data_IF_615901260189
#
_entry.id   IF_615901260189
#
_cell.length_a   1.000
_cell.length_b   1.000
_cell.length_c   1.000
_cell.angle_alpha   90.00
_cell.angle_beta   90.00
_cell.angle_gamma   90.00
#
_symmetry.space_group_name_H-M   'P 1'
#
loop_
_entity.id
_entity.type
_entity.pdbx_description
1 polymer ?
#
# COMPACT_ATOMS: atom_id res chain seq x y z
N UNK A 1 -3.95 -16.57 6.05
CA UNK A 1 -2.73 -16.79 5.08
C UNK A 1 -1.68 -16.04 4.10
N UNK A 2 -1.30 -17.03 2.90
CA UNK A 2 -0.80 -16.30 2.55
C UNK A 2 -0.93 -16.27 1.42
N UNK A 3 -0.53 -15.35 0.44
CA UNK A 3 -1.12 -15.27 -0.87
C UNK A 3 0.01 -14.84 -1.77
N UNK A 4 -0.19 -14.43 -3.15
CA UNK A 4 1.06 -13.72 -3.94
C UNK A 4 0.01 -12.71 -4.76
N UNK A 5 0.83 -11.44 -4.96
CA UNK A 5 0.66 -10.60 -5.47
C UNK A 5 1.88 -9.72 -6.42
N UNK A 6 1.50 -9.35 -7.51
CA UNK A 6 2.39 -8.91 -8.75
C UNK A 6 1.70 -7.33 -8.95
N UNK A 7 2.75 -6.34 -7.80
CA UNK A 7 1.85 -5.03 -7.72
C UNK A 7 3.34 -3.76 -8.71
N UNK A 8 2.23 -3.14 -9.57
CA UNK A 8 2.98 -2.22 -10.71
C UNK A 8 2.24 -0.67 -9.93
N UNK A 9 3.64 0.09 -9.37
CA UNK A 9 3.42 1.54 -9.47
C UNK A 9 3.77 2.20 -10.51
N UNK A 10 2.66 3.23 -11.07
CA UNK A 10 2.97 3.98 -11.84
C UNK A 10 2.94 5.16 -11.54
N UNK A 11 4.04 6.26 -11.45
CA UNK A 11 4.45 7.71 -11.31
C UNK A 11 5.03 8.56 -12.21
N UNK A 12 4.52 8.94 -12.57
CA UNK A 12 2.96 9.87 -12.68
C UNK A 12 1.64 9.04 -14.07
N UNK A 13 0.87 8.46 -13.15
CA UNK A 13 -0.54 7.98 -14.10
C UNK A 13 -0.26 8.27 -15.70
N UNK A 14 -0.04 7.31 -16.10
CA UNK A 14 -0.29 7.69 -17.92
C UNK A 14 -1.78 7.46 -18.40
N UNK A 15 -1.90 7.93 -19.27
CA UNK A 15 -3.80 8.19 -19.58
C UNK A 15 -4.02 6.96 -20.11
N UNK A 16 -3.34 6.12 -20.87
CA UNK A 16 -4.15 4.60 -21.42
C UNK A 16 -3.49 3.41 -20.18
N UNK A 17 -3.32 3.55 -19.40
CA UNK A 17 -3.06 2.57 -18.10
C UNK A 17 -3.93 1.25 -18.33
N UNK A 18 -5.01 2.09 -18.81
CA UNK A 18 -6.06 0.61 -18.85
C UNK A 18 -6.27 -0.13 -19.85
N UNK A 19 -5.44 0.05 -21.15
CA UNK A 19 -4.77 -0.48 -22.23
C UNK A 19 -3.56 -1.28 -21.97
N UNK A 20 -2.73 -0.34 -21.50
CA UNK A 20 -1.48 -0.97 -21.13
C UNK A 20 -2.01 -2.48 -19.66
N UNK A 21 -2.93 -2.13 -19.11
CA UNK A 21 -3.40 -3.51 -17.90
C UNK A 21 -4.05 -4.26 -18.86
N UNK A 22 -4.44 -4.17 -19.76
CA UNK A 22 -5.50 -5.43 -20.69
C UNK A 22 -4.03 -5.48 -21.49
N UNK A 23 -3.36 -5.23 -22.19
CA UNK A 23 -2.17 -6.06 -22.81
C UNK A 23 -1.22 -6.84 -22.05
N UNK A 24 -1.35 -6.35 -20.59
CA UNK A 24 -0.51 -7.17 -19.93
C UNK A 24 -1.26 -8.30 -19.61
N UNK A 25 -2.55 -8.40 -19.95
CA UNK A 25 -3.18 -9.90 -19.81
C UNK A 25 -2.95 -10.86 -21.06
N UNK A 26 -3.33 -9.63 -22.26
CA UNK A 26 -3.18 -10.43 -23.36
C UNK A 26 -1.46 -11.18 -23.03
N UNK A 27 -0.63 -10.65 -22.87
CA UNK A 27 0.78 -11.22 -22.56
C UNK A 27 1.46 -12.35 -21.90
N UNK A 28 0.21 -12.44 -20.75
CA UNK A 28 0.14 -13.35 -20.03
C UNK A 28 -0.82 -14.88 -20.38
N UNK A 29 -1.74 -14.33 -21.76
CA UNK A 29 -2.05 -15.76 -22.40
C UNK A 29 -3.75 -15.64 -21.67
N UNK A 30 -4.04 -14.66 -21.57
CA UNK A 30 -5.44 -13.86 -21.15
C UNK A 30 -6.07 -12.83 -22.18
N UNK A 31 -6.58 -13.53 -23.00
CA UNK A 31 -7.52 -12.35 -24.22
C UNK A 31 -8.50 -11.87 -23.95
N UNK A 32 -8.73 -10.78 -23.53
CA UNK A 32 -9.91 -9.82 -23.25
C UNK A 32 -11.21 -10.38 -24.21
N UNK A 33 -10.58 -10.60 -25.68
CA UNK A 33 -11.65 -10.59 -26.43
C UNK A 33 -12.13 -11.88 -26.29
N UNK A 34 -12.19 -13.04 -25.80
CA UNK A 34 -12.53 -14.40 -25.48
C UNK A 34 -13.00 -14.47 -23.68
N UNK A 35 -12.67 -13.19 -22.93
CA UNK A 35 -12.85 -13.53 -21.54
C UNK A 35 -13.57 -12.29 -21.14
N UNK A 36 -14.95 -12.55 -20.23
CA UNK A 36 -15.35 -11.08 -19.85
C UNK A 36 -14.85 -10.42 -18.90
N UNK A 37 -14.00 -9.42 -19.62
CA UNK A 37 -13.11 -8.47 -18.86
C UNK A 37 -13.90 -7.27 -18.20
N UNK A 38 -14.50 -7.06 -16.98
CA UNK A 38 -15.16 -5.83 -16.34
C UNK A 38 -14.43 -5.27 -15.42
N UNK A 39 -14.76 -3.39 -15.79
CA UNK A 39 -14.04 -2.33 -14.40
C UNK A 39 -15.07 -2.48 -13.38
N UNK A 40 -15.06 -2.50 -12.52
CA UNK A 40 -16.29 -2.81 -11.63
C UNK A 40 -16.22 -1.57 -10.42
N UNK A 41 -16.62 -0.94 -10.58
CA UNK A 41 -15.95 0.67 -9.18
C UNK A 41 -15.98 0.31 -8.16
N UNK A 42 -15.02 0.86 -7.74
CA UNK A 42 -14.52 0.51 -6.24
C UNK A 42 -13.55 1.50 -5.82
N UNK A 43 -14.18 1.71 -4.84
CA UNK A 43 -13.05 3.28 -3.72
C UNK A 43 -12.36 2.46 -3.01
N UNK A 44 -10.92 2.32 -3.36
CA UNK A 44 -10.29 1.43 -2.34
C UNK A 44 -9.49 2.13 -0.61
N UNK A 45 -9.76 1.54 0.07
CA UNK A 45 -9.32 2.18 1.34
C UNK A 45 -8.21 1.52 2.47
N UNK A 46 -7.48 2.23 3.28
CA UNK A 46 -6.91 1.33 4.19
C UNK A 46 -6.86 2.71 5.62
N UNK A 47 -7.93 3.01 6.36
CA UNK A 47 -7.98 3.42 7.06
C UNK A 47 -6.97 3.81 8.21
N UNK A 48 -6.04 2.51 8.53
CA UNK A 48 -4.86 2.23 9.39
C UNK A 48 -3.46 3.34 8.58
N UNK A 49 -3.48 3.41 7.41
CA UNK A 49 -2.60 3.39 7.06
C UNK A 49 -2.83 5.36 6.07
N UNK A 50 -3.88 5.78 6.47
CA UNK A 50 -4.49 6.77 5.72
C UNK A 50 -4.42 6.99 4.27
N UNK A 51 -4.61 6.08 3.80
CA UNK A 51 -4.66 6.09 2.31
C UNK A 51 -6.07 5.49 2.02
N UNK A 52 -6.18 5.80 0.97
CA UNK A 52 -7.43 5.58 -0.43
C UNK A 52 -7.25 6.11 -1.97
N UNK A 53 -8.04 5.47 -2.83
CA UNK A 53 -7.68 5.72 -3.82
C UNK A 53 -8.84 5.58 -4.55
N UNK A 54 -9.38 6.17 -5.78
CA UNK A 54 -10.55 5.68 -6.61
C UNK A 54 -10.34 4.67 -7.54
N UNK A 55 -11.22 3.83 -8.40
CA UNK A 55 -10.35 2.69 -8.95
C UNK A 55 -11.67 1.88 -9.43
N UNK A 56 -11.22 0.50 -9.87
CA UNK A 56 -11.78 -0.73 -10.05
C UNK A 56 -11.39 -1.99 -9.49
N UNK A 57 -12.62 -2.68 -9.17
CA UNK A 57 -12.22 -4.00 -9.19
C UNK A 57 -11.94 -4.84 -10.33
N UNK A 58 -11.10 -5.49 -11.41
CA UNK A 58 -11.12 -5.54 -12.83
C UNK A 58 -11.22 -6.95 -12.20
N UNK A 59 -12.72 -7.56 -13.17
CA UNK A 59 -13.32 -8.99 -12.87
C UNK A 59 -13.32 -9.61 -14.36
N UNK A 60 -12.72 -10.72 -14.05
CA UNK A 60 -12.43 -11.67 -15.42
C UNK A 60 -13.47 -13.13 -15.28
N UNK A 61 -14.35 -13.18 -16.24
CA UNK A 61 -15.53 -14.26 -16.09
C UNK A 61 -15.89 -14.62 -14.86
N UNK A 62 -16.45 -13.25 -14.06
CA UNK A 62 -17.11 -13.01 -12.84
C UNK A 62 -16.30 -13.37 -11.78
N UNK A 63 -14.65 -13.60 -11.61
CA UNK A 63 -13.95 -13.12 -10.50
C UNK A 63 -13.18 -12.11 -10.11
N UNK A 64 -12.89 -11.30 -9.70
CA UNK A 64 -11.83 -10.38 -9.66
C UNK A 64 -10.28 -11.31 -9.46
N UNK A 65 -9.90 -10.51 -10.18
CA UNK A 65 -8.37 -10.97 -10.58
C UNK A 65 -7.40 -9.60 -10.21
N UNK A 66 -7.37 -8.29 -10.05
CA UNK A 66 -7.14 -7.07 -10.22
C UNK A 66 -7.50 -6.03 -9.49
N UNK A 67 -7.03 -5.20 -8.32
CA UNK A 67 -7.23 -4.29 -7.75
C UNK A 67 -6.73 -3.22 -8.86
N UNK A 68 -7.22 -2.31 -9.32
CA UNK A 68 -6.67 -0.87 -9.86
C UNK A 68 -6.55 0.37 -9.25
N UNK A 69 -5.74 1.03 -8.76
CA UNK A 69 -6.41 1.76 -7.82
C UNK A 69 -5.65 3.24 -8.44
N UNK A 70 -6.36 4.06 -8.43
CA UNK A 70 -5.90 5.83 -8.59
C UNK A 70 -5.68 6.22 -7.19
N UNK A 71 -4.23 6.02 -6.91
CA UNK A 71 -3.88 6.69 -5.16
C UNK A 71 -4.38 7.90 -5.19
N UNK A 72 -5.29 8.70 -4.00
CA UNK A 72 -5.52 10.38 -4.17
C UNK A 72 -4.67 10.64 -2.80
N UNK A 73 -4.74 9.46 -1.81
CA UNK A 73 -3.68 10.01 -0.70
C UNK A 73 -2.98 8.30 0.21
N UNK A 74 -1.65 8.71 0.95
CA UNK A 74 -1.09 7.49 1.83
C UNK A 74 -0.45 8.71 2.70
N UNK A 75 -0.55 7.42 4.01
CA UNK A 75 -0.24 8.50 5.13
C UNK A 75 -0.39 9.66 5.79
N UNK A 76 -1.72 10.27 5.34
CA UNK A 76 -2.38 11.09 5.48
C UNK A 76 -2.39 12.74 4.86
N UNK A 77 -1.15 12.55 3.34
CA UNK A 77 -0.83 13.07 2.32
C UNK A 77 -1.02 12.64 1.21
N UNK A 78 -1.70 13.94 0.36
CA UNK A 78 -2.13 13.96 -0.79
C UNK A 78 -0.84 13.77 -1.89
N UNK A 79 -1.43 12.85 -2.92
CA UNK A 79 -0.55 12.34 -3.59
C UNK A 79 -0.40 13.04 -4.83
N UNK A 80 0.69 13.85 -5.00
CA UNK A 80 1.01 14.60 -6.49
C UNK A 80 2.05 14.68 -7.36
N UNK A 81 2.30 13.73 -8.50
CA UNK A 81 0.86 13.29 -9.29
C UNK A 81 0.55 12.20 -8.75
N UNK A 82 -0.79 11.79 -8.98
CA UNK A 82 -1.44 10.82 -8.73
C UNK A 82 -0.35 9.59 -9.56
N UNK A 83 -0.49 8.36 -8.23
CA UNK A 83 -0.34 7.10 -8.30
C UNK A 83 -1.30 6.37 -8.81
N UNK A 84 -1.01 5.84 -10.02
CA UNK A 84 -1.87 4.33 -10.66
C UNK A 84 -1.08 2.83 -9.84
N UNK A 85 -1.93 2.18 -8.89
CA UNK A 85 -1.32 1.09 -8.68
C UNK A 85 -2.39 -0.05 -9.25
N UNK A 86 -1.80 -1.02 -9.74
CA UNK A 86 -2.43 -2.61 -10.65
C UNK A 86 -1.44 -3.36 -9.65
N UNK A 87 -2.54 -4.21 -8.74
CA UNK A 87 -2.46 -4.98 -8.04
C UNK A 87 -3.14 -6.50 -8.42
N UNK A 88 -2.29 -7.42 -9.07
CA UNK A 88 -2.63 -8.40 -9.64
C UNK A 88 -2.38 -9.53 -8.31
N UNK A 89 -3.59 -10.10 -8.19
CA UNK A 89 -4.40 -11.50 -7.74
C UNK A 89 -3.41 -12.74 -7.97
N UNK A 90 -1.68 -12.91 -8.30
CA UNK A 90 -1.77 -14.21 -9.05
C UNK A 90 -2.25 -15.57 -8.50
N UNK A 91 -2.97 -16.03 -7.75
CA UNK A 91 -3.32 -17.41 -7.68
C UNK A 91 -4.46 -17.34 -8.46
N UNK A 92 -5.24 -16.56 -8.32
CA UNK A 92 -6.54 -15.83 -9.41
C UNK A 92 -5.94 -15.88 -10.45
N UNK A 93 -5.29 -15.35 -11.08
CA UNK A 93 -4.63 -15.49 -12.69
C UNK A 93 -4.17 -16.86 -13.18
N UNK A 94 -3.57 -17.36 -11.98
CA UNK A 94 -3.26 -18.97 -12.30
C UNK A 94 -4.25 -19.64 -12.68
N UNK A 95 -5.25 -19.62 -11.96
CA UNK A 95 -6.59 -20.63 -12.18
C UNK A 95 -6.84 -20.44 -13.36
N UNK A 96 -7.20 -19.39 -14.11
CA UNK A 96 -7.60 -19.51 -15.25
C UNK A 96 -6.47 -20.00 -16.42
N UNK A 97 -5.45 -19.61 -16.31
CA UNK A 97 -4.33 -20.32 -17.23
C UNK A 97 -3.74 -21.59 -17.13
N UNK A 98 -4.25 -22.52 -15.67
CA UNK A 98 -4.14 -23.91 -15.45
C UNK A 98 -5.69 -24.52 -15.76
N UNK A 99 -6.65 -23.64 -15.67
CA UNK A 99 -7.83 -24.23 -15.96
C UNK A 99 -8.83 -25.06 -14.52
N UNK A 100 -8.60 -24.53 -13.75
CA UNK A 100 -8.75 -24.60 -12.23
C UNK A 100 -9.87 -23.91 -11.57
N UNK A 101 -10.82 -24.40 -10.92
CA UNK A 101 -12.02 -23.66 -9.87
C UNK A 101 -11.49 -23.39 -8.52
N UNK A 102 -10.53 -24.31 -8.05
CA UNK A 102 -10.25 -23.94 -6.84
C UNK A 102 -8.31 -23.40 -6.60
N UNK A 103 -8.26 -22.46 -6.05
CA UNK A 103 -6.60 -22.31 -6.02
C UNK A 103 -5.65 -23.59 -5.49
N UNK A 104 -6.27 -24.54 -4.38
CA UNK A 104 -5.72 -25.66 -4.28
C UNK A 104 -4.82 -27.12 -4.95
N UNK A 105 -5.89 -26.32 -5.68
CA UNK A 105 -5.48 -27.75 -7.37
C UNK A 105 -4.49 -27.07 -8.28
N UNK A 106 -3.99 -26.02 -8.38
CA UNK A 106 -3.02 -25.07 -8.74
C UNK A 106 -2.07 -25.97 -9.26
N UNK A 107 -1.13 -26.27 -9.73
CA UNK A 107 0.39 -27.25 -10.11
C UNK A 107 1.16 -25.99 -9.79
N UNK A 108 1.87 -26.45 -8.30
CA UNK A 108 3.14 -25.74 -8.20
C UNK A 108 4.42 -25.98 -9.21
N UNK A 109 4.75 -27.26 -9.48
CA UNK A 109 5.46 -27.85 -10.26
C UNK A 109 4.97 -29.22 -10.72
N UNK A 110 5.52 -29.96 -11.30
CA UNK A 110 4.80 -31.12 -12.26
C UNK A 110 3.98 -32.57 -11.19
N UNK A 111 4.79 -31.78 -10.13
CA UNK A 111 4.27 -33.33 -9.04
C UNK A 111 3.59 -32.82 -7.70
N UNK A 112 3.57 -31.57 -7.40
CA UNK A 112 3.17 -30.81 -6.23
C UNK A 112 2.38 -29.65 -7.11
N UNK A 113 0.76 -30.10 -5.50
CA UNK A 113 -0.29 -28.83 -6.03
C UNK A 113 0.11 -27.62 -4.94
N UNK A 114 -0.61 -26.41 -5.26
CA UNK A 114 -0.22 -24.99 -4.01
C UNK A 114 -1.25 -25.56 -3.26
N UNK A 115 -2.20 -26.42 -2.70
CA UNK A 115 -2.75 -26.97 -1.80
C UNK A 115 -2.21 -27.68 -1.13
N UNK A 116 -1.07 -28.55 -1.35
CA UNK A 116 -0.61 -29.51 -0.42
C UNK A 116 0.47 -28.80 -0.04
N UNK A 117 1.40 -27.51 -0.63
CA UNK A 117 2.52 -26.67 0.54
C UNK A 117 1.68 -25.40 0.96
N UNK A 118 0.31 -24.91 0.82
CA UNK A 118 -0.15 -23.58 1.18
C UNK A 118 -1.24 -24.04 2.35
N UNK A 119 -2.34 -25.19 1.73
CA UNK A 119 -3.60 -25.49 2.63
C UNK A 119 -3.00 -25.79 4.56
N UNK A 120 -1.89 -26.20 4.65
CA UNK A 120 -1.78 -26.94 5.80
C UNK A 120 -1.03 -25.41 6.67
N UNK A 121 -0.30 -24.72 6.15
CA UNK A 121 -0.05 -22.81 6.40
C UNK A 121 -1.57 -22.25 7.18
N UNK A 122 -2.48 -22.68 6.06
CA UNK A 122 -3.82 -21.57 5.75
C UNK A 122 -4.35 -21.87 7.46
N UNK A 123 -4.75 -23.23 7.70
CA UNK A 123 -4.98 -24.37 8.94
C UNK A 123 -4.31 -23.81 10.01
N UNK A 124 -2.94 -23.71 10.00
CA UNK A 124 -1.86 -23.27 11.60
C UNK A 124 -1.88 -21.85 11.44
N UNK A 125 -1.95 -20.51 10.88
CA UNK A 125 -2.10 -19.54 10.63
C UNK A 125 -3.39 -19.05 11.44
N UNK A 126 -4.94 -19.93 11.17
CA UNK A 126 -6.03 -19.88 11.15
C UNK A 126 -6.32 -20.24 12.45
N UNK A 127 -5.91 -21.32 12.68
CA UNK A 127 -5.61 -21.73 14.03
C UNK A 127 -5.10 -20.48 15.21
N UNK A 128 -3.86 -20.26 14.84
CA UNK A 128 -3.33 -19.62 15.98
C UNK A 128 -4.03 -18.35 15.78
N UNK A 129 -4.63 -17.30 14.55
CA UNK A 129 -5.52 -15.73 15.03
C UNK A 129 -6.86 -16.11 15.29
N UNK A 130 -7.52 -16.99 15.33
CA UNK A 130 -8.80 -17.15 15.51
C UNK A 130 -8.73 -18.19 16.86
N UNK A 131 -7.85 -18.86 17.66
CA UNK A 131 -8.42 -19.71 18.27
C UNK A 131 -7.38 -19.80 19.84
N UNK A 132 -6.16 -19.40 19.02
CA UNK A 132 -4.58 -19.62 20.48
C UNK A 132 -4.25 -18.50 20.65
N UNK A 133 -4.21 -17.01 19.95
CA UNK A 133 -3.64 -16.31 20.43
C UNK A 133 -3.99 -14.99 21.94
N UNK A 134 -2.75 -15.57 22.22
CA UNK A 134 -3.17 -14.43 23.69
C UNK A 134 -3.10 -13.39 23.62
N UNK A 135 -4.51 -13.03 24.03
CA UNK A 135 -4.70 -11.20 24.28
C UNK A 135 -3.82 -10.46 24.65
N UNK A 136 -2.98 -10.79 25.80
CA UNK A 136 -2.57 -9.96 26.74
C UNK A 136 -1.39 -9.84 26.05
N UNK A 137 -0.86 -11.22 25.52
CA UNK A 137 0.54 -10.79 25.02
C UNK A 137 0.37 -9.83 23.66
N UNK A 138 -0.62 -9.89 22.94
CA UNK A 138 -0.85 -9.11 21.44
C UNK A 138 -0.93 -7.26 22.15
N UNK A 139 -1.97 -7.31 22.97
CA UNK A 139 -1.77 -6.02 23.57
C UNK A 139 -0.15 -5.60 24.28
N UNK A 140 0.05 -6.22 25.00
CA UNK A 140 1.40 -5.64 25.11
C UNK A 140 2.21 -5.33 23.83
N UNK A 141 2.13 -5.96 23.11
CA UNK A 141 3.12 -5.91 22.02
C UNK A 141 2.80 -4.94 20.78
N UNK A 142 1.73 -4.50 20.93
CA UNK A 142 0.86 -3.08 20.07
C UNK A 142 1.75 -2.17 20.82
N UNK A 143 1.56 -2.23 22.31
CA UNK A 143 1.98 -0.82 23.14
C UNK A 143 3.33 -0.65 23.25
N UNK A 144 4.57 -1.67 22.94
CA UNK A 144 5.31 -1.71 22.60
C UNK A 144 5.92 -0.96 21.12
N UNK A 145 5.12 -1.71 20.44
CA UNK A 145 5.94 -1.42 18.50
C UNK A 145 4.96 -0.13 18.77
N UNK A 146 3.96 0.45 19.58
CA UNK A 146 4.09 1.81 19.08
C UNK A 146 4.83 2.95 20.16
N UNK A 147 5.21 2.41 21.08
CA UNK A 147 6.49 3.02 22.06
C UNK A 147 7.61 3.14 21.13
N UNK A 148 8.25 2.25 20.43
CA UNK A 148 9.17 1.87 19.67
C UNK A 148 9.13 3.01 18.26
N UNK A 149 7.86 2.80 17.74
CA UNK A 149 7.92 3.65 16.53
C UNK A 149 7.69 5.21 16.86
N UNK A 150 7.27 5.96 18.00
CA UNK A 150 7.79 7.28 18.41
C UNK A 150 8.83 7.57 19.17
N UNK A 151 9.38 6.59 19.53
CA UNK A 151 11.11 6.76 20.14
C UNK A 151 11.79 6.77 18.98
N UNK A 152 12.04 6.20 18.11
CA UNK A 152 12.82 6.22 16.89
C UNK A 152 12.37 7.50 15.83
N UNK A 153 11.21 7.62 15.52
CA UNK A 153 10.95 9.20 15.08
C UNK A 153 11.55 10.76 16.08
N UNK A 154 11.29 10.18 17.11
CA UNK A 154 11.99 11.27 18.28
C UNK A 154 13.40 11.13 18.40
N UNK A 155 14.17 10.28 18.37
CA UNK A 155 15.67 10.17 17.76
C UNK A 155 16.30 11.61 17.79
N UNK A 156 17.26 12.21 18.73
CA UNK A 156 18.22 12.99 18.07
C UNK A 156 19.93 12.61 18.85
N UNK A 157 20.45 12.93 17.49
CA UNK A 157 22.31 12.90 17.80
C UNK A 157 22.89 13.86 17.71
N UNK A 158 23.87 14.11 18.54
CA UNK A 158 24.39 15.68 19.34
C UNK A 158 23.54 16.56 19.03
N UNK A 159 22.53 16.54 19.73
CA UNK A 159 21.44 17.99 19.63
C UNK A 159 20.73 17.83 19.09
N UNK A 160 20.79 17.22 17.86
CA UNK A 160 19.89 17.50 16.39
C UNK A 160 18.91 16.31 15.97
N UNK A 161 17.54 16.29 15.50
CA UNK A 161 16.72 15.52 15.21
C UNK A 161 17.42 14.65 13.98
N UNK A 162 17.59 13.55 14.70
CA UNK A 162 18.15 12.35 13.54
C UNK A 162 17.16 11.04 13.83
N UNK A 163 16.16 11.06 13.16
CA UNK A 163 15.17 10.25 12.87
C UNK A 163 15.66 9.20 12.40
N UNK A 164 15.02 7.98 12.53
CA UNK A 164 14.89 6.69 12.02
C UNK A 164 13.60 6.21 11.20
N UNK A 165 13.31 6.76 10.56
CA UNK A 165 12.00 6.79 10.04
C UNK A 165 11.50 4.86 9.16
N UNK A 166 12.50 4.42 8.46
CA UNK A 166 12.29 3.12 7.97
C UNK A 166 12.56 2.10 9.18
N UNK A 167 12.91 1.77 10.19
CA UNK A 167 12.64 1.26 11.18
C UNK A 167 11.93 1.23 12.42
N UNK A 168 11.19 2.81 12.64
CA UNK A 168 10.05 3.42 13.23
C UNK A 168 8.66 2.99 11.97
N UNK A 169 8.91 2.74 10.68
CA UNK A 169 8.11 2.55 9.80
C UNK A 169 7.69 0.94 10.16
N UNK A 170 9.03 0.52 10.23
CA UNK A 170 8.35 -1.66 10.90
C UNK A 170 7.82 -1.46 11.86
N UNK A 171 8.02 -0.39 12.71
CA UNK A 171 7.17 -0.97 14.06
C UNK A 171 5.70 -0.73 13.93
N UNK A 172 5.56 0.49 12.86
CA UNK A 172 3.92 0.72 12.58
C UNK A 172 3.52 -0.68 12.04
N UNK A 173 3.94 -1.33 11.09
CA UNK A 173 3.88 -2.53 10.29
C UNK A 173 3.19 -3.54 11.49
N UNK A 174 4.30 -3.75 12.45
CA UNK A 174 3.90 -4.72 13.49
C UNK A 174 2.71 -4.34 14.28
N UNK A 175 2.90 -2.90 14.70
CA UNK A 175 1.95 -2.61 15.70
C UNK A 175 -0.10 -2.82 14.66
N UNK A 176 0.17 -2.69 13.75
CA UNK A 176 -1.16 -2.68 12.56
C UNK A 176 -0.89 -3.95 12.67
N UNK A 177 -0.29 -5.22 12.44
CA UNK A 177 -0.35 -6.48 12.87
C UNK A 177 -0.66 -7.04 13.56
N UNK A 178 -0.72 -6.80 15.41
CA UNK A 178 -0.75 -6.89 16.11
C UNK A 178 -2.75 -6.45 16.20
N UNK A 179 -3.39 -5.47 15.58
CA UNK A 179 -4.11 -4.97 15.90
C UNK A 179 -5.01 -6.21 14.98
N UNK A 180 -4.65 -6.57 13.95
CA UNK A 180 -5.30 -7.00 12.92
C UNK A 180 -5.35 -8.55 13.59
N UNK A 181 -4.90 -8.95 14.06
CA UNK A 181 -4.80 -10.60 14.95
C UNK A 181 -5.55 -10.35 16.30
N UNK A 182 -5.35 -9.17 16.96
CA UNK A 182 -6.31 -8.89 18.27
C UNK A 182 -7.96 -8.58 17.95
N UNK A 183 -8.15 -7.87 16.52
CA UNK A 183 -9.40 -8.16 15.96
C UNK A 183 -10.27 -9.32 15.33
N UNK A 184 -9.26 -10.15 14.57
CA UNK A 184 -9.53 -11.32 14.13
C UNK A 184 -9.72 -12.48 15.42
N UNK A 185 -9.42 -12.21 16.43
CA UNK A 185 -9.36 -12.96 17.87
C UNK A 185 -10.47 -12.89 18.62
N UNK A 186 -11.29 -11.66 18.13
CA UNK A 186 -12.47 -10.71 18.73
C UNK A 186 -12.14 -10.32 19.98
N UNK A 187 -10.92 -10.18 20.65
CA UNK A 187 -10.46 -9.62 21.37
C UNK A 187 -10.66 -7.41 21.85
N UNK A 188 -11.04 -7.37 20.99
CA UNK A 188 -11.67 -5.67 20.70
C UNK A 188 -12.79 -5.73 20.12
N UNK A 189 -13.09 -4.49 21.24
CA UNK A 189 -14.60 -4.17 21.32
C UNK A 189 -14.71 -3.40 20.08
N UNK A 190 -16.04 -3.11 19.07
CA UNK A 190 -16.50 -2.11 17.84
C UNK A 190 -15.95 -0.65 18.61
N UNK A 191 -15.86 0.06 19.54
CA UNK A 191 -15.59 1.51 20.55
C UNK A 191 -14.04 1.49 20.27
N UNK A 192 -13.35 0.15 20.77
CA UNK A 192 -11.52 -0.16 20.74
C UNK A 192 -10.95 0.28 19.35
N UNK A 193 -11.59 -0.89 18.62
CA UNK A 193 -11.07 -0.84 16.96
C UNK A 193 -10.85 0.21 16.60
N UNK A 194 -12.07 1.44 16.68
CA UNK A 194 -12.06 3.10 16.26
C UNK A 194 -10.82 3.71 16.63
N UNK A 195 -10.18 3.25 18.28
CA UNK A 195 -8.97 3.80 19.21
C UNK A 195 -7.77 3.07 18.39
N UNK A 196 -7.68 1.92 18.06
CA UNK A 196 -6.64 1.09 17.48
C UNK A 196 -5.97 1.54 15.81
N UNK A 197 -7.22 1.78 15.11
CA UNK A 197 -7.50 2.08 14.05
C UNK A 197 -6.50 3.89 13.79
N UNK A 198 -7.29 4.54 14.77
CA UNK A 198 -6.42 5.71 15.03
C UNK A 198 -5.22 6.18 15.97
N UNK A 199 -4.19 5.23 16.36
CA UNK A 199 -3.19 5.05 16.83
C UNK A 199 -2.28 4.44 15.70
N UNK A 200 -2.56 3.89 15.08
CA UNK A 200 -1.58 3.06 13.67
C UNK A 200 -1.45 4.04 12.79
N UNK A 201 -2.97 4.62 12.44
CA UNK A 201 -3.25 5.84 11.32
C UNK A 201 -1.87 7.04 12.07
N UNK A 202 -2.28 7.35 13.25
CA UNK A 202 -1.43 8.54 14.22
C UNK A 202 -0.17 7.68 13.53
N UNK A 203 0.95 7.36 13.80
CA UNK A 203 2.31 6.42 13.32
C UNK A 203 2.59 5.97 12.17
N UNK A 204 1.41 5.89 11.07
CA UNK A 204 1.95 6.48 9.66
C UNK A 204 1.75 7.26 9.01
N UNK A 205 1.25 8.22 9.63
CA UNK A 205 1.11 9.69 9.57
C UNK A 205 2.50 10.17 9.86
N UNK A 206 2.77 10.29 11.18
CA UNK A 206 4.34 10.55 11.98
C UNK A 206 5.34 10.24 10.43
N UNK A 207 5.19 8.76 10.46
CA UNK A 207 6.42 8.21 9.38
C UNK A 207 5.91 9.16 8.08
N UNK A 208 4.86 9.21 7.44
CA UNK A 208 5.17 10.09 6.31
C UNK A 208 5.48 11.36 6.36
N UNK A 209 5.32 12.00 7.70
CA UNK A 209 5.49 13.47 7.82
C UNK A 209 6.98 13.43 7.50
N UNK A 210 7.63 12.82 8.56
CA UNK A 210 9.11 13.07 9.22
C UNK A 210 10.25 12.10 7.51
N UNK A 211 9.16 11.50 6.60
CA UNK A 211 10.23 10.87 5.13
C UNK A 211 9.88 12.25 4.36
N UNK A 212 9.24 12.73 4.79
CA UNK A 212 9.17 14.28 3.46
C UNK A 212 9.97 15.11 3.92
N UNK A 213 9.94 15.02 4.94
CA UNK A 213 10.88 16.22 5.66
C UNK A 213 12.62 15.82 5.42
N UNK A 214 12.85 14.47 5.22
CA UNK A 214 13.78 14.21 5.11
C UNK A 214 14.43 14.42 3.67
N UNK A 215 13.25 13.91 2.38
CA UNK A 215 13.83 13.66 1.29
C UNK A 215 13.78 15.18 0.93
N UNK A 216 13.08 16.41 1.88
CA UNK A 216 13.44 17.78 1.43
C UNK A 216 15.12 18.34 1.76
N UNK A 217 15.15 17.81 3.13
CA UNK A 217 16.90 18.12 3.41
C UNK A 217 17.75 17.14 2.18
N UNK A 218 17.40 16.17 1.86
CA UNK A 218 18.36 15.53 0.69
C UNK A 218 17.81 16.35 -0.70
N UNK A 219 17.09 17.07 -0.91
CA UNK A 219 16.67 17.59 -2.04
C UNK A 219 15.53 17.44 -2.91
N UNK A 220 15.29 16.41 -2.72
CA UNK A 220 14.19 15.45 -3.35
C UNK A 220 14.79 14.54 -4.36
N UNK A 221 16.11 13.47 -3.85
CA UNK A 221 16.23 12.95 -5.09
C UNK A 221 15.78 12.08 -6.01
N UNK A 222 14.65 12.19 -5.84
CA UNK A 222 13.90 10.83 -6.56
C UNK A 222 13.49 11.84 -7.79
N UNK A 223 13.08 13.17 -7.77
CA UNK A 223 12.55 14.17 -8.46
C UNK A 223 13.20 14.58 -10.01
N UNK A 224 13.02 14.44 -10.74
CA UNK A 224 13.70 15.02 -12.07
C UNK A 224 14.58 16.48 -11.75
N UNK A 225 15.98 16.86 -11.89
CA UNK A 225 16.63 17.82 -11.30
C UNK A 225 16.07 19.20 -11.80
N UNK A 226 15.47 19.37 -12.49
CA UNK A 226 15.01 21.14 -12.98
C UNK A 226 13.44 21.19 -11.74
N UNK A 227 12.90 19.95 -11.52
CA UNK A 227 11.78 20.38 -10.22
C UNK A 227 12.47 20.01 -9.10
N UNK A 228 13.56 19.55 -8.43
CA UNK A 228 14.06 19.64 -7.32
C UNK A 228 14.02 21.03 -6.54
N UNK A 229 14.64 22.04 -6.72
CA UNK A 229 14.89 23.14 -6.00
C UNK A 229 13.38 23.88 -5.92
N UNK A 230 12.85 23.81 -6.89
CA UNK A 230 11.40 23.89 -6.17
C UNK A 230 10.03 23.35 -5.96
N UNK A 231 10.43 22.12 -5.84
CA UNK A 231 9.78 21.47 -4.26
C UNK A 231 10.95 21.38 -3.02
N UNK A 232 11.89 21.70 -3.03
CA UNK A 232 12.34 22.53 -1.99
C UNK A 232 12.18 23.67 -0.93
N UNK A 233 11.67 24.48 -1.98
CA UNK A 233 10.80 25.91 -1.93
C UNK A 233 9.92 25.68 -1.18
N UNK A 234 8.73 24.89 -2.14
CA UNK A 234 7.88 24.92 -1.62
C UNK A 234 7.49 24.13 -0.47
N UNK A 235 8.12 22.85 -0.09
CA UNK A 235 8.69 22.58 1.49
C UNK A 235 8.55 23.94 2.23
N UNK A 236 9.34 24.46 2.51
CA UNK A 236 10.37 25.65 3.15
C UNK A 236 9.12 26.78 3.65
N UNK A 237 8.26 27.02 2.78
CA UNK A 237 7.12 27.87 2.38
C UNK A 237 5.93 27.36 3.08
N UNK A 238 5.93 26.19 3.46
CA UNK A 238 4.75 25.27 4.11
C UNK A 238 4.90 25.11 5.32
N UNK A 239 6.53 25.16 5.39
CA UNK A 239 7.08 25.09 7.14
C UNK A 239 6.69 26.17 7.86
N UNK A 240 7.03 27.22 7.06
CA UNK A 240 7.08 28.79 7.57
C UNK A 240 5.65 29.11 7.89
N UNK A 241 4.39 29.01 7.13
CA UNK A 241 3.15 29.07 7.36
C UNK A 241 2.43 28.29 8.02
N UNK A 242 3.29 26.77 9.23
CA UNK A 242 2.76 26.33 9.82
C UNK A 242 1.92 24.93 9.44
N UNK A 243 1.77 24.91 8.25
CA UNK A 243 0.86 23.79 7.39
C UNK A 243 1.54 22.73 7.61
N UNK A 244 0.69 21.55 7.74
CA UNK A 244 1.80 20.13 7.95
C UNK A 244 2.67 19.85 6.82
N UNK A 245 3.45 19.66 6.65
CA UNK A 245 4.79 19.08 5.95
C UNK A 245 4.15 18.49 5.04
N UNK A 246 3.31 17.74 4.88
CA UNK A 246 2.79 16.52 4.40
C UNK A 246 1.57 16.95 3.36
N UNK A 247 1.24 18.22 3.52
CA UNK A 247 0.16 18.16 2.90
C UNK A 247 0.04 19.39 1.17
N UNK A 248 1.47 19.82 0.69
CA UNK A 248 1.42 20.62 0.30
C UNK A 248 2.75 21.03 -0.76
N UNK A 249 4.00 20.57 -0.18
CA UNK A 249 5.35 20.67 -0.54
C UNK A 249 5.52 19.67 -2.24
N UNK A 250 5.04 18.63 -2.26
CA UNK A 250 5.32 17.56 -3.26
C UNK A 250 4.03 17.64 -3.98
N UNK A 251 2.52 18.26 -3.30
CA UNK A 251 1.73 18.42 -4.60
C UNK A 251 1.97 19.90 -5.62
N UNK A 252 2.43 20.56 -5.28
CA UNK A 252 2.33 21.94 -6.13
C UNK A 252 3.87 22.02 -7.09
N UNK A 253 4.84 21.21 -6.52
CA UNK A 253 5.91 21.45 -7.60
C UNK A 253 5.97 20.65 -8.56
N UNK A 254 4.81 19.40 -8.95
CA UNK A 254 4.75 18.71 -9.66
C UNK A 254 3.63 18.99 -10.39
N UNK A 255 2.60 19.81 -10.41
CA UNK A 255 1.35 20.12 -11.12
C UNK A 255 2.10 20.11 -13.14
N UNK A 256 1.81 19.14 -13.43
CA UNK A 256 2.19 19.28 -15.11
C UNK A 256 1.29 19.80 -15.42
N UNK A 257 1.53 21.20 -16.01
CA UNK A 257 1.35 21.96 -17.15
C UNK A 257 0.58 20.95 -17.85
N UNK A 258 -0.85 20.61 -18.62
CA UNK A 258 -1.16 19.76 -19.51
C UNK A 258 -0.89 20.29 -21.08
N UNK A 259 0.37 20.21 -21.34
CA UNK A 259 1.59 20.66 -22.20
C UNK A 259 2.46 19.77 -23.15
N UNK A 260 1.93 19.17 -24.17
CA UNK A 260 3.07 18.98 -25.03
C UNK A 260 3.89 17.24 -24.54
N UNK A 261 3.12 16.30 -24.82
CA UNK A 261 4.12 14.99 -24.85
C UNK A 261 3.99 15.10 -26.28
N UNK A 262 5.65 15.33 -27.14
CA UNK A 262 5.65 14.84 -28.31
C UNK A 262 5.25 13.45 -28.84
N UNK A 263 4.74 13.14 -29.68
CA UNK A 263 3.90 12.37 -30.90
C UNK A 263 5.67 11.89 -31.00
N UNK A 264 6.25 10.79 -30.92
CA UNK A 264 7.12 10.03 -31.17
C UNK A 264 6.42 9.03 -32.06
N UNK A 265 6.74 9.10 -33.47
CA UNK A 265 6.06 8.62 -34.97
C UNK A 265 6.82 7.13 -34.62
#
# INVERSE_FOLDING_TARGET
GAYYQFQVGLKPTQLKVQDLYLDSLRAIGLDPAVHDIRFVEDDWESPTLGAWGLGWEVWCDGMEVTQFTYFQQAGGIDLRPVTCELTYGVERLAMYLQQVDNMYDLKWDKNVTYGQLRHPWEVEYSTFHFEELDPKFSFANFDNYEGECKRLLARTKDGAAAPLVLPAYEFCMKASHAFNSLDARGAISVTERARFIGRVRGMAKACAEVYVALCARLGFPLLPKHLQQKAVDAYRANEEAGVSAAATAAARAVAPHAEEIPHAG
#
